data_IF_112352778385
#
_entry.id   IF_112352778385
#
_cell.length_a   1.000
_cell.length_b   1.000
_cell.length_c   1.000
_cell.angle_alpha   90.00
_cell.angle_beta   90.00
_cell.angle_gamma   90.00
#
_symmetry.space_group_name_H-M   'P 1'
#
loop_
_entity.id
_entity.type
_entity.pdbx_description
1 polymer ?
#
# COMPACT_ATOMS: atom_id res chain seq x y z
N UNK A 1 -7.90 12.89 -14.38
CA UNK A 1 -7.84 12.31 -12.72
C UNK A 1 -8.31 13.15 -11.69
N UNK A 2 -8.83 14.86 -12.05
CA UNK A 2 -9.74 15.61 -11.29
C UNK A 2 -11.18 15.28 -11.36
N UNK A 3 -12.28 14.09 -11.99
CA UNK A 3 -12.81 14.35 -12.00
C UNK A 3 -13.14 12.31 -11.44
N UNK A 4 -13.65 12.31 -10.00
CA UNK A 4 -13.89 10.61 -9.71
C UNK A 4 -14.92 9.35 -11.36
N UNK A 5 -14.34 8.59 -11.01
CA UNK A 5 -15.02 7.80 -11.71
C UNK A 5 -16.49 7.28 -11.47
N UNK A 6 -17.82 7.47 -11.92
CA UNK A 6 -18.69 7.10 -11.19
C UNK A 6 -19.00 5.44 -10.96
N UNK A 7 -19.84 5.09 -9.76
CA UNK A 7 -19.77 3.99 -9.03
C UNK A 7 -21.19 4.00 -8.67
N UNK A 8 -22.25 2.94 -8.76
CA UNK A 8 -23.41 2.57 -8.99
C UNK A 8 -23.91 2.93 -6.84
N UNK A 9 -22.85 2.60 -5.94
CA UNK A 9 -23.01 2.69 -4.95
C UNK A 9 -22.16 2.49 -3.82
N UNK A 10 -21.61 3.44 -2.42
CA UNK A 10 -20.58 3.11 -2.00
C UNK A 10 -21.11 1.98 -0.75
N UNK A 11 -20.53 1.02 -0.62
CA UNK A 11 -20.47 -0.08 0.38
C UNK A 11 -19.71 0.13 1.35
N UNK A 12 -20.16 0.01 2.81
CA UNK A 12 -19.60 -0.22 3.90
C UNK A 12 -18.47 -1.03 3.93
N UNK A 13 -17.20 -0.41 4.60
CA UNK A 13 -15.92 -1.58 4.67
C UNK A 13 -16.40 -2.92 5.40
N UNK A 14 -16.42 -3.91 5.10
CA UNK A 14 -16.53 -5.09 6.00
C UNK A 14 -15.50 -6.11 5.74
N UNK A 15 -14.38 -6.04 4.83
CA UNK A 15 -13.40 -6.80 4.88
C UNK A 15 -12.33 -6.43 5.07
N UNK A 16 -10.76 -6.47 6.07
CA UNK A 16 -9.78 -6.72 6.62
C UNK A 16 -8.92 -6.38 5.32
N UNK A 17 -8.43 -5.34 4.90
CA UNK A 17 -6.87 -5.29 4.48
C UNK A 17 -5.80 -6.26 5.12
N UNK A 18 -5.64 -7.17 4.91
CA UNK A 18 -4.47 -8.37 5.27
C UNK A 18 -3.27 -7.74 4.60
N UNK A 19 -1.92 -6.99 5.11
CA UNK A 19 -1.26 -6.43 5.51
C UNK A 19 0.14 -7.66 5.00
N UNK A 20 0.17 -8.63 5.55
CA UNK A 20 1.21 -9.80 6.29
C UNK A 20 2.16 -9.08 6.95
N UNK A 21 1.66 -7.71 7.82
CA UNK A 21 2.86 -7.49 9.24
C UNK A 21 1.82 -7.30 10.02
N UNK A 22 2.85 -8.44 11.16
CA UNK A 22 1.84 -8.80 12.29
C UNK A 22 1.25 -7.75 13.44
N UNK A 23 2.02 -6.63 13.60
CA UNK A 23 1.67 -5.33 13.99
C UNK A 23 0.44 -4.52 13.50
N UNK A 24 0.77 -4.87 12.35
CA UNK A 24 -0.84 -3.63 11.42
C UNK A 24 -2.04 -5.10 11.23
N UNK A 25 -1.76 -6.04 11.09
CA UNK A 25 -2.72 -7.18 10.88
C UNK A 25 -3.92 -7.05 12.19
N UNK A 26 -3.06 -7.17 13.56
CA UNK A 26 -3.16 -7.57 14.62
C UNK A 26 -4.02 -5.96 15.42
N UNK A 27 -2.98 -5.57 15.71
CA UNK A 27 -3.15 -3.81 16.70
C UNK A 27 -4.05 -2.95 15.75
N UNK A 28 -3.52 -2.49 14.17
CA UNK A 28 -3.90 -1.49 13.88
C UNK A 28 -4.30 -1.98 12.40
N UNK A 29 -5.79 -3.12 12.64
CA UNK A 29 -6.10 -3.01 10.82
C UNK A 29 -6.65 -2.96 10.48
N UNK A 30 -6.24 -2.66 9.27
CA UNK A 30 -7.14 -1.69 8.18
C UNK A 30 -7.86 -2.32 7.37
N UNK A 31 -9.25 -1.63 6.19
CA UNK A 31 -10.05 -2.46 5.94
C UNK A 31 -10.12 -2.23 4.38
N UNK A 32 -10.56 -3.05 3.20
CA UNK A 32 -10.44 -2.86 2.10
C UNK A 32 -11.32 -1.79 1.42
N UNK A 33 -10.64 -0.34 0.81
CA UNK A 33 -11.42 0.68 0.55
C UNK A 33 -11.25 1.52 1.56
N UNK A 34 -10.68 1.30 2.37
CA UNK A 34 -10.21 2.39 3.49
C UNK A 34 -8.77 2.88 3.17
N UNK A 35 -8.88 3.55 4.60
CA UNK A 35 -7.53 5.05 4.23
C UNK A 35 -7.04 4.94 5.20
N UNK A 36 -5.60 4.81 5.04
CA UNK A 36 -4.63 5.21 5.95
C UNK A 36 -3.64 5.69 5.81
N UNK A 37 -2.36 5.99 6.90
CA UNK A 37 -1.12 6.85 6.74
C UNK A 37 -0.18 6.27 7.80
N UNK A 38 1.29 6.09 6.81
CA UNK A 38 2.00 6.08 7.63
C UNK A 38 3.40 6.67 7.92
N UNK A 39 3.20 7.79 8.93
CA UNK A 39 3.88 8.85 9.21
C UNK A 39 4.91 8.67 9.81
N UNK A 40 6.10 9.68 9.70
CA UNK A 40 7.53 8.72 9.80
C UNK A 40 8.61 10.06 9.47
N UNK A 41 9.61 10.15 10.27
CA UNK A 41 11.11 10.89 9.87
C UNK A 41 11.63 10.07 8.87
N UNK A 42 13.03 10.59 8.42
CA UNK A 42 13.54 9.77 7.41
C UNK A 42 14.37 8.73 7.76
N UNK A 43 14.71 7.48 7.92
CA UNK A 43 15.14 6.45 8.13
C UNK A 43 14.27 5.75 8.88
N UNK A 44 12.73 5.80 8.61
CA UNK A 44 12.09 5.28 9.51
C UNK A 44 11.29 3.82 9.27
N UNK A 45 12.02 3.46 7.34
CA UNK A 45 10.96 2.29 7.01
C UNK A 45 10.14 2.49 6.27
N UNK A 46 9.37 3.63 6.36
CA UNK A 46 8.45 4.36 5.56
C UNK A 46 8.17 3.23 4.02
N UNK A 47 9.07 3.51 2.94
CA UNK A 47 9.22 2.79 2.27
C UNK A 47 9.15 1.43 1.99
N UNK A 48 9.68 0.84 2.97
CA UNK A 48 10.03 -0.80 3.61
C UNK A 48 8.23 -1.39 3.58
N UNK A 49 7.89 -0.72 4.90
CA UNK A 49 6.49 -1.02 4.59
C UNK A 49 5.13 -1.20 3.64
N UNK A 50 5.52 0.42 2.44
CA UNK A 50 4.68 0.55 1.17
C UNK A 50 5.10 -0.66 0.52
N UNK A 51 6.43 -0.95 0.15
CA UNK A 51 6.79 -2.33 -0.37
C UNK A 51 6.32 -3.35 0.09
N UNK A 52 6.62 -3.78 1.37
CA UNK A 52 5.54 -4.89 1.86
C UNK A 52 4.25 -5.07 1.87
N UNK A 53 3.47 -4.24 1.94
CA UNK A 53 2.43 -4.19 1.31
C UNK A 53 1.87 -4.19 0.01
N UNK A 54 2.70 -4.04 -1.05
CA UNK A 54 2.86 -4.41 -2.76
C UNK A 54 2.97 -5.40 -2.83
N UNK A 55 3.47 -5.73 -1.99
CA UNK A 55 4.53 -7.33 -2.48
C UNK A 55 3.53 -8.64 -1.88
N UNK A 56 3.00 -8.49 -0.72
CA UNK A 56 1.91 -9.45 0.60
C UNK A 56 0.75 -8.94 0.66
N UNK A 57 0.04 -7.84 0.57
CA UNK A 57 -1.66 -7.67 0.51
C UNK A 57 -2.52 -8.50 -0.31
N UNK A 58 -3.51 -8.87 0.41
CA UNK A 58 -4.58 -9.65 -0.40
C UNK A 58 -5.58 -8.36 -1.27
N UNK A 59 -4.76 -7.70 -1.89
CA UNK A 59 -4.93 -7.02 -3.50
C UNK A 59 -4.71 -7.37 -4.87
N UNK A 60 -5.49 -7.61 -5.13
CA UNK A 60 -5.20 -8.05 -6.71
C UNK A 60 -4.59 -7.38 -8.04
N UNK A 61 -4.57 -6.16 -7.64
CA UNK A 61 -3.82 -5.14 -8.21
C UNK A 61 -2.93 -4.03 -7.52
N UNK A 62 -2.04 -3.57 -7.56
CA UNK A 62 -1.16 -2.69 -6.98
C UNK A 62 -1.05 -1.26 -7.58
N UNK A 63 -1.60 0.02 -7.15
CA UNK A 63 -0.98 1.00 -8.07
C UNK A 63 0.13 1.91 -7.16
N UNK A 64 1.83 2.24 -7.01
CA UNK A 64 2.29 2.51 -6.47
C UNK A 64 2.60 3.69 -7.38
N UNK A 65 2.41 4.68 -6.73
CA UNK A 65 2.62 6.23 -6.78
C UNK A 65 3.77 6.25 -6.06
N UNK A 66 5.26 6.97 -6.47
CA UNK A 66 6.62 7.53 -5.69
C UNK A 66 6.16 9.20 -6.29
N UNK A 67 5.86 9.93 -5.29
CA UNK A 67 5.92 11.37 -5.11
C UNK A 67 7.15 11.91 -4.78
N UNK A 68 8.38 12.14 -5.46
CA UNK A 68 9.31 13.20 -5.05
C UNK A 68 10.39 12.44 -3.84
N UNK A 69 10.21 11.11 -4.36
CA UNK A 69 11.24 9.84 -3.71
C UNK A 69 12.15 9.69 -3.85
N UNK A 70 13.67 9.14 -2.99
CA UNK A 70 14.53 9.43 -3.64
C UNK A 70 14.64 8.53 -4.68
N UNK A 71 16.02 8.71 -5.87
CA UNK A 71 15.52 7.96 -7.05
C UNK A 71 16.12 5.82 -6.61
N UNK A 72 16.78 6.20 -5.76
CA UNK A 72 17.06 4.59 -5.34
C UNK A 72 16.30 3.39 -5.23
N UNK A 73 15.53 4.47 -4.00
CA UNK A 73 13.81 3.68 -3.39
C UNK A 73 12.78 3.24 -4.38
N UNK A 74 12.95 4.18 -6.33
CA UNK A 74 12.21 3.56 -7.07
C UNK A 74 12.95 2.52 -7.75
N UNK A 75 14.39 2.56 -7.86
CA UNK A 75 14.99 1.90 -8.61
C UNK A 75 14.94 0.45 -8.44
N UNK A 76 14.76 0.10 -6.62
CA UNK A 76 14.95 -0.89 -6.43
C UNK A 76 13.36 -1.44 -6.34
N UNK A 77 12.40 -0.76 -5.96
CA UNK A 77 10.84 -1.34 -6.57
C UNK A 77 10.52 -1.40 -7.65
N UNK A 78 11.40 -1.30 -8.77
CA UNK A 78 10.98 -1.40 -10.31
C UNK A 78 12.43 -2.99 -10.76
N UNK A 79 13.21 -2.90 -10.23
CA UNK A 79 14.27 -4.26 -10.45
C UNK A 79 13.57 -5.67 -9.18
N UNK A 80 12.92 -4.90 -8.55
CA UNK A 80 12.73 -6.47 -7.46
C UNK A 80 10.83 -7.13 -7.99
N UNK A 81 10.09 -5.87 -8.63
CA UNK A 81 8.82 -6.38 -8.86
C UNK A 81 8.62 -7.37 -9.76
N UNK A 82 9.32 -7.47 -10.84
CA UNK A 82 9.12 -8.70 -12.17
C UNK A 82 9.84 -9.64 -11.34
N UNK A 83 10.44 -9.55 -10.22
CA UNK A 83 10.70 -11.11 -9.67
C UNK A 83 9.84 -12.02 -9.02
N UNK A 84 8.72 -11.17 -8.69
CA UNK A 84 7.99 -12.00 -7.76
C UNK A 84 6.71 -12.71 -8.43
N UNK A 85 6.91 -13.58 -8.11
CA UNK A 85 6.03 -14.91 -8.41
C UNK A 85 4.88 -15.43 -6.99
#
# INVERSE_FOLDING_TARGET
VRNPRPVTDKLPPTTPLITGQRVLDSLFPSVLGGTCAIPGAFGCGKTVISQALSKHSNSQAIIYVGCGERGNEMAEVLAEFPELT
#
